data_IF_175753040397
#
_entry.id   IF_175753040397
#
_cell.length_a   1.000
_cell.length_b   1.000
_cell.length_c   1.000
_cell.angle_alpha   90.00
_cell.angle_beta   90.00
_cell.angle_gamma   90.00
#
_symmetry.space_group_name_H-M   'P 1'
#
loop_
_entity.id
_entity.type
_entity.pdbx_description
1 polymer ?
#
# COMPACT_ATOMS: atom_id res chain seq x y z
N UNK A 1 -16.75 16.71 32.54
CA UNK A 1 -16.96 17.71 30.90
C UNK A 1 -15.79 18.54 30.86
N UNK A 2 -15.51 18.96 29.75
CA UNK A 2 -14.15 20.22 29.97
C UNK A 2 -12.86 20.01 30.72
N UNK A 3 -11.94 18.80 30.40
CA UNK A 3 -10.52 19.23 30.23
C UNK A 3 -9.98 19.16 28.88
N UNK A 4 -10.70 18.71 27.88
CA UNK A 4 -10.25 18.03 26.56
C UNK A 4 -9.97 19.37 25.47
N UNK A 5 -9.92 20.42 26.16
CA UNK A 5 -9.94 21.64 25.11
C UNK A 5 -8.56 22.68 24.89
N UNK A 6 -7.56 21.90 25.22
CA UNK A 6 -5.99 23.30 26.18
C UNK A 6 -5.00 22.76 26.11
N UNK A 7 -4.47 21.67 25.67
CA UNK A 7 -3.93 21.68 24.47
C UNK A 7 -3.10 20.44 23.62
N UNK A 8 -2.90 21.37 22.48
CA UNK A 8 -2.54 20.71 21.01
C UNK A 8 -1.64 19.90 21.34
N UNK A 9 -0.88 19.85 22.32
CA UNK A 9 0.07 18.91 22.46
C UNK A 9 -0.45 17.42 23.18
N UNK A 10 -1.14 17.46 24.16
CA UNK A 10 -2.11 16.71 24.56
C UNK A 10 -3.05 15.75 23.57
N UNK A 11 -3.42 16.59 22.93
CA UNK A 11 -4.42 16.23 21.79
C UNK A 11 -3.51 15.43 20.81
N UNK A 12 -2.16 15.85 20.44
CA UNK A 12 -1.50 15.44 19.36
C UNK A 12 -0.68 13.92 20.06
N UNK A 13 -0.45 13.81 21.33
CA UNK A 13 0.27 13.04 21.91
C UNK A 13 -1.32 11.84 21.93
N UNK A 14 -2.47 12.08 22.28
CA UNK A 14 -3.01 11.14 22.53
C UNK A 14 -3.73 10.72 20.51
N UNK A 15 -3.74 11.48 19.86
CA UNK A 15 -3.54 10.82 18.21
C UNK A 15 -2.53 10.04 18.12
N UNK A 16 -1.11 10.19 18.33
CA UNK A 16 -0.02 9.57 18.11
C UNK A 16 -0.15 8.24 18.71
N UNK A 17 -0.93 8.27 20.56
CA UNK A 17 -0.62 6.94 21.21
C UNK A 17 -2.08 6.06 20.36
N UNK A 18 -3.46 6.65 19.61
CA UNK A 18 -4.31 5.80 19.29
C UNK A 18 -3.36 5.26 17.65
N UNK A 19 -2.50 5.77 17.40
CA UNK A 19 -1.17 5.10 16.13
C UNK A 19 -0.78 4.09 16.53
N UNK A 20 -1.32 2.89 17.30
CA UNK A 20 -0.24 1.87 17.06
C UNK A 20 0.02 1.18 15.62
N UNK A 21 0.77 1.81 15.31
CA UNK A 21 1.22 0.90 13.76
C UNK A 21 1.44 -0.15 13.75
N UNK A 22 0.84 -1.70 13.90
CA UNK A 22 1.27 -3.18 13.75
C UNK A 22 1.12 -2.94 12.56
N UNK A 23 2.77 -3.14 11.60
CA UNK A 23 2.32 -3.52 10.39
C UNK A 23 3.78 -4.86 9.91
N UNK A 24 3.61 -5.60 8.99
CA UNK A 24 4.45 -6.52 9.17
C UNK A 24 4.48 -6.51 7.58
N UNK A 25 5.78 -7.21 7.05
CA UNK A 25 6.26 -7.44 5.76
C UNK A 25 5.21 -8.92 5.15
N UNK A 26 4.96 -8.72 4.24
CA UNK A 26 4.05 -9.66 3.46
C UNK A 26 2.63 -10.27 4.44
N UNK A 27 1.97 -9.20 5.05
CA UNK A 27 0.83 -9.41 6.21
C UNK A 27 -0.08 -9.72 5.51
N UNK A 28 -0.72 -11.22 5.65
CA UNK A 28 -1.56 -11.79 4.99
C UNK A 28 -0.88 -12.76 3.79
N UNK A 29 -0.15 -13.54 4.13
CA UNK A 29 1.00 -14.28 3.00
C UNK A 29 0.24 -14.48 1.33
N UNK A 30 -1.13 -14.92 1.81
CA UNK A 30 -1.99 -15.24 0.71
C UNK A 30 -2.41 -14.49 -0.49
N UNK A 31 -2.59 -12.89 0.05
CA UNK A 31 -3.04 -11.80 -0.83
C UNK A 31 -1.46 -11.70 -1.99
N UNK A 32 -0.46 -11.89 -0.75
CA UNK A 32 0.76 -11.62 -1.85
C UNK A 32 0.87 -12.42 -2.73
N UNK A 33 0.85 -13.57 -2.38
CA UNK A 33 0.67 -15.02 -3.83
C UNK A 33 0.08 -14.67 -4.55
N UNK A 34 -1.42 -14.61 -4.22
CA UNK A 34 -2.31 -14.16 -5.43
C UNK A 34 -1.80 -13.10 -6.10
N UNK A 35 -1.65 -12.16 -5.99
CA UNK A 35 -0.90 -10.68 -6.31
C UNK A 35 -0.01 -11.12 -7.39
N UNK A 36 1.40 -12.02 -6.92
CA UNK A 36 2.17 -12.16 -7.78
C UNK A 36 1.65 -13.14 -8.55
N UNK A 37 1.02 -14.43 -8.77
CA UNK A 37 0.53 -15.42 -9.35
C UNK A 37 -0.77 -15.22 -10.44
N UNK A 38 -1.19 -14.55 -10.16
CA UNK A 38 -2.41 -13.95 -10.82
C UNK A 38 -3.09 -12.33 -10.87
N UNK A 39 -2.34 -11.43 -10.54
CA UNK A 39 -2.69 -10.11 -10.55
C UNK A 39 -1.51 -9.88 -11.54
N UNK A 40 0.10 -9.95 -11.40
CA UNK A 40 0.85 -9.31 -11.76
C UNK A 40 0.53 -9.80 -13.36
N UNK A 41 0.94 -10.92 -13.54
CA UNK A 41 0.31 -11.60 -15.41
C UNK A 41 -0.34 -11.11 -15.93
N UNK A 42 -2.18 -10.91 -15.07
CA UNK A 42 -2.63 -10.17 -15.88
C UNK A 42 -2.73 -8.92 -16.83
N UNK A 43 -1.66 -7.58 -16.37
CA UNK A 43 -1.21 -6.60 -16.40
C UNK A 43 -0.51 -6.70 -17.55
N UNK A 44 0.18 -8.08 -18.01
CA UNK A 44 1.31 -7.49 -19.26
C UNK A 44 0.66 -8.15 -20.69
N UNK A 45 -0.23 -8.59 -20.53
CA UNK A 45 -1.26 -9.49 -21.74
C UNK A 45 -1.88 -8.03 -22.84
N UNK A 46 -2.14 -6.86 -21.93
CA UNK A 46 -3.05 -5.75 -22.52
C UNK A 46 -2.21 -4.16 -22.64
N UNK A 47 -0.92 -4.53 -22.09
CA UNK A 47 -0.27 -2.95 -21.98
C UNK A 47 0.68 -2.70 -23.13
N UNK A 48 1.27 -1.13 -23.38
CA UNK A 48 2.11 -1.41 -24.59
C UNK A 48 3.33 -1.50 -24.11
N UNK A 49 4.11 -1.68 -24.73
CA UNK A 49 5.68 -1.82 -24.80
C UNK A 49 6.39 -1.27 -23.28
N UNK A 50 5.95 0.24 -23.09
CA UNK A 50 6.53 1.18 -22.53
C UNK A 50 5.37 1.81 -21.45
N UNK A 51 5.11 0.87 -20.45
CA UNK A 51 3.83 0.96 -19.52
C UNK A 51 5.25 0.89 -18.22
N UNK A 52 4.62 1.51 -17.35
CA UNK A 52 4.74 1.37 -15.92
C UNK A 52 3.32 1.26 -14.79
N UNK A 53 3.80 0.39 -14.53
CA UNK A 53 2.96 -0.16 -13.49
C UNK A 53 2.63 0.21 -12.33
N UNK A 54 2.05 1.24 -11.91
CA UNK A 54 1.84 1.63 -10.79
C UNK A 54 0.94 1.75 -9.58
N UNK A 55 1.37 1.20 -8.49
CA UNK A 55 0.80 0.93 -7.18
C UNK A 55 0.95 2.01 -5.98
N UNK A 56 -0.31 2.34 -5.84
CA UNK A 56 -0.03 3.29 -4.26
C UNK A 56 -0.69 2.08 -3.08
N UNK A 57 -0.05 2.48 -2.09
CA UNK A 57 0.25 1.90 -0.79
C UNK A 57 -0.73 2.69 0.03
N UNK A 58 -1.76 2.62 0.63
CA UNK A 58 -2.73 4.12 1.17
C UNK A 58 -2.41 3.35 3.04
N UNK A 59 -2.07 4.27 3.57
CA UNK A 59 -1.69 3.98 5.25
C UNK A 59 -0.48 3.21 5.51
N UNK A 60 0.81 3.56 4.46
CA UNK A 60 1.79 2.43 4.76
C UNK A 60 2.40 2.26 5.91
N UNK A 61 2.26 3.17 7.42
CA UNK A 61 3.06 3.21 8.55
C UNK A 61 4.75 2.95 8.32
N UNK A 62 5.24 2.24 8.95
CA UNK A 62 6.95 1.96 8.86
C UNK A 62 6.95 0.96 7.51
N UNK A 63 6.14 1.06 6.48
CA UNK A 63 6.63 1.08 5.09
C UNK A 63 6.89 -0.59 4.43
N UNK A 64 6.63 -1.28 5.60
CA UNK A 64 6.57 -3.33 5.08
C UNK A 64 5.85 -3.01 4.23
N UNK A 65 4.37 -2.62 4.05
CA UNK A 65 3.48 -3.40 2.81
C UNK A 65 4.10 -2.44 1.77
N UNK A 66 4.79 -1.40 1.66
CA UNK A 66 5.10 -0.84 0.50
C UNK A 66 6.31 -1.44 -0.29
N UNK A 67 7.20 -1.30 0.89
CA UNK A 67 8.05 -2.66 0.30
C UNK A 67 8.04 -4.18 0.25
N UNK A 68 7.21 -4.50 1.02
CA UNK A 68 6.67 -6.11 -0.15
C UNK A 68 5.98 -6.06 -1.33
N UNK A 69 5.08 -4.65 -1.53
CA UNK A 69 5.03 -4.97 -3.02
C UNK A 69 6.15 -4.41 -4.27
N UNK A 70 7.13 -3.11 -3.46
CA UNK A 70 8.20 -2.91 -4.63
C UNK A 70 8.88 -4.46 -4.24
N UNK A 71 9.08 -5.34 -3.87
CA UNK A 71 9.67 -6.42 -3.67
C UNK A 71 9.25 -7.54 -4.91
N UNK A 72 7.63 -7.83 -4.46
CA UNK A 72 6.93 -8.41 -5.31
C UNK A 72 6.69 -7.53 -6.93
N UNK A 73 6.73 -6.49 -7.07
CA UNK A 73 7.21 -5.79 -8.79
C UNK A 73 8.10 -6.06 -9.10
N UNK A 74 9.42 -5.83 -8.44
CA UNK A 74 10.80 -5.71 -9.00
C UNK A 74 11.05 -7.68 -9.61
N UNK A 75 10.45 -8.50 -8.80
CA UNK A 75 10.44 -10.02 -9.21
C UNK A 75 9.61 -10.22 -10.50
N UNK A 76 8.35 -9.76 -10.14
CA UNK A 76 6.97 -9.96 -11.35
C UNK A 76 7.49 -9.07 -12.62
N UNK A 77 8.59 -8.24 -12.49
CA UNK A 77 8.75 -7.25 -13.56
C UNK A 77 9.95 -8.42 -14.14
N UNK A 78 10.94 -9.17 -13.70
CA UNK A 78 11.64 -9.65 -14.33
C UNK A 78 11.44 -11.42 -15.32
N UNK A 79 9.99 -11.89 -14.35
CA UNK A 79 9.63 -12.70 -14.77
C UNK A 79 8.42 -12.35 -16.25
N UNK A 80 7.81 -11.66 -15.82
CA UNK A 80 6.74 -11.12 -17.23
C UNK A 80 6.70 -10.17 -17.64
N UNK A 81 7.96 -9.55 -17.73
CA UNK A 81 8.68 -8.70 -18.62
C UNK A 81 7.72 -7.15 -18.98
N UNK A 82 7.29 -6.78 -17.86
CA UNK A 82 6.85 -5.08 -17.82
C UNK A 82 7.72 -4.67 -18.06
N UNK A 83 7.78 -2.91 -18.01
CA UNK A 83 9.09 -2.23 -18.28
C UNK A 83 9.77 -1.81 -17.10
N UNK A 84 8.56 -1.19 -16.24
CA UNK A 84 8.87 0.04 -15.24
C UNK A 84 7.97 -0.08 -14.09
N UNK A 85 8.23 0.12 -12.98
CA UNK A 85 7.06 0.03 -11.74
C UNK A 85 7.19 1.25 -10.66
N UNK A 86 6.31 1.88 -10.38
CA UNK A 86 6.71 2.72 -9.28
C UNK A 86 5.31 2.80 -8.02
N UNK A 87 6.00 2.58 -6.63
CA UNK A 87 5.09 2.59 -5.63
C UNK A 87 5.09 3.31 -4.86
N UNK A 88 4.05 4.36 -4.80
CA UNK A 88 3.90 5.54 -4.03
C UNK A 88 3.07 5.21 -3.06
N UNK A 89 3.61 4.97 -2.07
CA UNK A 89 3.15 4.98 -0.56
C UNK A 89 2.90 6.17 0.52
N UNK A 90 1.65 6.11 1.18
CA UNK A 90 1.18 7.14 1.96
C UNK A 90 0.48 7.33 3.20
N UNK A 91 1.02 8.20 4.37
CA UNK A 91 0.72 7.93 5.46
C UNK A 91 0.21 9.29 6.28
N UNK A 92 -0.32 9.32 7.23
CA UNK A 92 -0.69 10.25 8.11
C UNK A 92 0.27 10.51 9.28
N UNK A 93 0.89 9.35 9.23
CA UNK A 93 1.80 9.76 10.57
C UNK A 93 3.04 9.80 9.85
N UNK A 94 3.76 10.83 10.40
CA UNK A 94 4.86 11.70 10.02
C UNK A 94 6.60 11.08 10.90
N UNK A 95 5.81 9.98 12.23
CA UNK A 95 7.31 9.29 12.28
C UNK A 95 7.27 8.64 11.60
N UNK A 96 5.89 7.44 11.55
CA UNK A 96 6.32 6.01 10.60
C UNK A 96 6.82 6.02 9.13
N UNK A 97 5.99 7.13 8.59
CA UNK A 97 7.14 7.61 7.51
C UNK A 97 8.74 7.82 7.26
N UNK A 98 8.45 8.46 8.45
CA UNK A 98 10.38 9.00 8.51
C UNK A 98 11.02 7.57 8.61
N UNK A 99 10.75 6.19 9.21
CA UNK A 99 10.82 5.21 9.28
C UNK A 99 11.31 3.97 8.18
N UNK A 100 9.65 4.52 7.61
CA UNK A 100 10.06 3.76 6.29
C UNK A 100 11.03 4.75 5.55
N UNK A 101 11.26 6.09 5.12
CA UNK A 101 11.86 6.42 4.95
C UNK A 101 13.52 5.68 5.11
N UNK A 102 13.92 5.91 6.63
CA UNK A 102 15.32 5.62 6.48
C UNK A 102 15.42 3.62 6.30
N UNK A 103 14.11 3.05 6.07
CA UNK A 103 13.86 1.47 5.60
C UNK A 103 15.10 0.60 6.00
N UNK A 104 15.24 0.57 7.86
CA UNK A 104 16.17 0.18 8.22
C UNK A 104 15.08 -0.43 9.26
N UNK A 105 15.11 -1.92 9.37
CA UNK A 105 14.37 -3.00 9.98
C UNK A 105 15.36 -3.84 10.37
N UNK A 106 14.49 -4.59 12.01
CA UNK A 106 14.94 -5.60 12.95
C UNK A 106 15.30 -6.80 12.02
N UNK A 107 15.84 -8.18 12.39
CA UNK A 107 15.76 -9.39 11.67
C UNK A 107 13.99 -10.05 12.16
N UNK A 108 13.54 -9.38 13.24
CA UNK A 108 12.39 -9.82 13.84
C UNK A 108 11.01 -9.27 12.73
N UNK A 109 11.71 -8.02 12.32
CA UNK A 109 10.61 -7.24 11.65
C UNK A 109 10.51 -8.47 9.99
N UNK A 110 11.53 -8.82 9.45
CA UNK A 110 12.26 -9.52 8.22
C UNK A 110 11.68 -10.85 8.46
N UNK A 111 11.04 -11.49 9.30
CA UNK A 111 10.65 -13.18 9.30
C UNK A 111 9.83 -13.56 8.43
N UNK A 112 8.87 -12.13 8.27
CA UNK A 112 7.82 -12.65 6.84
C UNK A 112 8.10 -13.14 5.86
N UNK A 113 9.66 -11.73 5.74
CA UNK A 113 10.11 -11.70 4.19
C UNK A 113 10.73 -12.95 3.66
N UNK A 114 10.57 -13.80 2.57
CA UNK A 114 11.08 -14.67 1.94
C UNK A 114 12.43 -14.65 2.15
N UNK A 115 13.25 -16.07 2.36
CA UNK A 115 14.54 -15.80 2.58
C UNK A 115 15.44 -15.12 1.50
N UNK A 116 14.79 -15.62 -0.08
CA UNK A 116 14.97 -15.25 -0.98
C UNK A 116 15.34 -13.89 -1.52
N UNK A 117 14.10 -12.98 -1.32
CA UNK A 117 14.10 -11.85 -1.31
C UNK A 117 14.70 -11.19 -0.15
N UNK A 118 15.05 -11.26 0.85
CA UNK A 118 15.69 -11.07 1.95
C UNK A 118 17.26 -10.90 1.77
N UNK A 119 18.00 -11.82 1.52
CA UNK A 119 18.88 -11.76 0.75
C UNK A 119 19.27 -10.90 -0.48
N UNK A 120 18.57 -10.72 -1.26
CA UNK A 120 18.12 -9.94 -2.09
C UNK A 120 18.11 -8.30 -2.11
N UNK A 121 17.48 -8.35 -1.30
CA UNK A 121 16.69 -6.92 -1.12
C UNK A 121 17.40 -5.86 -0.34
N UNK A 122 17.83 -6.58 1.03
CA UNK A 122 18.14 -6.11 1.75
C UNK A 122 19.50 -6.52 2.22
N UNK A 123 20.71 -5.89 2.69
CA UNK A 123 22.04 -5.35 3.32
C UNK A 123 22.07 -5.01 4.80
N UNK A 124 23.07 -5.78 5.72
CA UNK A 124 23.34 -5.93 6.94
C UNK A 124 24.06 -4.30 6.84
N UNK A 125 23.83 -3.58 8.11
CA UNK A 125 24.60 -2.48 8.76
C UNK A 125 24.64 -2.31 9.92
N UNK A 126 25.25 -1.23 10.28
CA UNK A 126 25.38 -0.49 12.05
C UNK A 126 24.03 -0.17 12.88
N UNK A 127 23.13 -0.41 11.73
CA UNK A 127 21.53 0.26 12.61
C UNK A 127 20.95 -0.72 12.28
N UNK A 128 20.91 -1.84 11.55
CA UNK A 128 19.97 -3.13 11.64
C UNK A 128 20.10 -3.10 9.82
N UNK A 129 18.93 -3.94 9.30
CA UNK A 129 19.34 -4.09 8.11
C UNK A 129 18.39 -3.72 6.91
N UNK A 130 18.93 -2.81 5.94
CA UNK A 130 18.67 -1.76 4.96
C UNK A 130 18.06 -2.34 3.79
N UNK A 131 17.08 -1.92 3.12
CA UNK A 131 16.69 -2.08 2.40
C UNK A 131 17.50 -1.43 1.19
N UNK A 132 17.61 -2.63 0.14
CA UNK A 132 18.63 -2.40 -1.01
C UNK A 132 18.27 -1.02 -1.78
N UNK A 133 19.63 0.02 -2.35
CA UNK A 133 19.11 1.00 -3.05
C UNK A 133 18.50 1.16 -4.05
N UNK A 134 18.63 0.32 -5.03
CA UNK A 134 17.18 -0.12 -6.18
C UNK A 134 16.34 -0.39 -5.72
N UNK A 135 15.93 -0.96 -4.68
CA UNK A 135 14.67 -0.55 -4.57
C UNK A 135 14.15 0.33 -3.67
N UNK A 136 14.70 1.13 -3.06
CA UNK A 136 14.30 2.41 -2.54
C UNK A 136 13.93 3.35 -3.53
N UNK A 137 14.57 3.40 -5.01
CA UNK A 137 14.59 4.57 -6.03
C UNK A 137 13.10 4.03 -6.84
N UNK A 138 12.47 3.01 -6.30
CA UNK A 138 10.99 2.64 -6.88
C UNK A 138 10.03 2.97 -5.94
N UNK A 139 10.41 3.29 -4.36
CA UNK A 139 9.49 4.07 -4.11
C UNK A 139 9.10 5.30 -3.26
N UNK A 140 8.12 6.16 -3.56
CA UNK A 140 8.27 7.00 -3.03
C UNK A 140 7.19 7.46 -1.82
N UNK A 141 7.75 8.09 -1.09
CA UNK A 141 7.24 7.78 0.47
C UNK A 141 6.44 9.39 0.80
N UNK A 142 5.53 9.50 0.87
CA UNK A 142 4.54 10.53 0.93
C UNK A 142 3.63 10.94 2.04
N UNK A 143 3.72 11.89 3.15
CA UNK A 143 2.83 12.25 4.10
C UNK A 143 1.84 12.69 3.22
N UNK A 144 0.47 11.93 3.29
CA UNK A 144 -0.79 12.55 2.75
C UNK A 144 -1.88 12.29 3.39
N UNK A 145 -2.74 12.81 3.32
CA UNK A 145 -4.34 12.81 3.96
C UNK A 145 -5.42 12.39 2.70
N UNK A 146 -5.67 11.08 2.47
CA UNK A 146 -6.39 10.85 1.51
C UNK A 146 -8.13 10.99 1.64
N UNK A 147 -8.55 12.28 2.73
CA UNK A 147 -9.43 12.94 2.82
C UNK A 147 -9.27 14.40 2.25
N UNK A 148 -7.82 14.53 2.75
CA UNK A 148 -8.29 16.12 2.41
C UNK A 148 -8.25 16.58 0.98
N UNK A 149 -7.83 17.82 0.63
CA UNK A 149 -8.74 18.47 -0.45
C UNK A 149 -7.10 18.30 -1.92
N UNK A 150 -6.19 17.91 -1.71
CA UNK A 150 -5.11 17.14 -2.41
C UNK A 150 -5.57 15.49 -2.90
N UNK A 151 -6.29 15.83 -4.02
CA UNK A 151 -6.41 14.06 -4.59
C UNK A 151 -5.22 13.11 -4.32
N UNK A 152 -4.25 13.40 -4.76
CA UNK A 152 -2.59 12.15 -4.58
C UNK A 152 -1.67 13.07 -4.28
N UNK A 153 -0.52 12.40 -4.13
CA UNK A 153 0.98 13.28 -3.82
C UNK A 153 1.12 13.79 -5.33
N UNK A 154 2.22 14.92 -5.63
CA UNK A 154 2.04 15.89 -6.81
C UNK A 154 2.22 14.97 -8.08
N UNK A 155 3.27 13.57 -7.79
CA UNK A 155 4.00 13.00 -8.90
C UNK A 155 2.69 12.17 -9.46
N UNK A 156 1.59 11.87 -8.81
CA UNK A 156 0.86 11.32 -9.49
C UNK A 156 -1.00 12.15 -9.75
N UNK A 157 -0.33 13.11 -9.72
CA UNK A 157 -1.66 14.59 -10.18
C UNK A 157 -2.13 14.12 -12.29
N UNK A 158 -1.38 13.36 -12.60
CA UNK A 158 -1.53 13.18 -14.10
C UNK A 158 -2.12 11.62 -14.33
N UNK A 159 -1.79 10.49 -13.65
CA UNK A 159 -1.74 9.30 -13.69
C UNK A 159 -3.02 8.42 -13.04
N UNK A 160 -3.53 7.86 -13.55
CA UNK A 160 -4.11 6.34 -12.23
C UNK A 160 -3.53 5.52 -12.07
N UNK A 161 -3.88 4.60 -10.98
CA UNK A 161 -3.03 3.83 -10.72
C UNK A 161 -3.98 2.14 -11.57
N UNK A 162 -2.97 1.37 -11.55
CA UNK A 162 -3.04 0.14 -11.52
C UNK A 162 -3.20 -0.62 -10.46
N UNK A 163 -2.79 -0.99 -9.47
CA UNK A 163 -2.90 -1.86 -8.22
C UNK A 163 -3.26 -0.27 -6.91
N UNK A 164 -4.46 -0.51 -6.02
CA UNK A 164 -4.06 0.58 -4.99
C UNK A 164 -4.34 -0.58 -3.95
N UNK A 165 -3.40 -0.59 -2.81
CA UNK A 165 -3.81 -1.05 -1.39
C UNK A 165 -3.79 -0.20 -0.43
N UNK A 166 -5.06 -0.46 0.29
CA UNK A 166 -5.68 0.26 0.81
C UNK A 166 -6.03 -1.13 2.07
N UNK A 167 -5.50 -1.43 3.33
CA UNK A 167 -5.70 -2.57 4.26
C UNK A 167 -5.36 -1.97 5.55
N UNK A 168 -6.45 -2.35 6.33
CA UNK A 168 -6.06 -2.16 7.71
C UNK A 168 -6.10 -0.43 7.80
N UNK A 169 -6.77 -0.23 7.52
CA UNK A 169 -6.87 1.55 7.33
C UNK A 169 -8.45 2.16 7.38
N UNK A 170 -9.43 1.45 6.79
CA UNK A 170 -10.67 1.71 7.05
C UNK A 170 -11.50 1.38 8.31
N UNK A 171 -11.01 0.47 8.94
CA UNK A 171 -11.40 0.40 10.42
C UNK A 171 -11.02 1.36 11.59
N UNK A 172 -10.71 2.46 11.30
CA UNK A 172 -10.53 3.23 11.63
C UNK A 172 -11.50 4.30 11.58
N UNK A 173 -12.07 3.96 10.46
CA UNK A 173 -13.07 5.09 9.92
C UNK A 173 -14.28 5.24 10.17
N UNK A 174 -15.14 6.14 10.60
CA UNK A 174 -16.68 5.92 10.31
C UNK A 174 -17.51 5.39 8.73
N UNK A 175 -18.46 4.84 8.90
CA UNK A 175 -19.11 4.24 7.04
C UNK A 175 -19.15 5.93 6.77
N UNK A 176 -19.51 7.33 6.88
CA UNK A 176 -19.83 8.38 5.79
C UNK A 176 -17.80 8.35 5.25
N UNK A 177 -17.09 8.50 6.58
CA UNK A 177 -15.80 8.28 6.01
C UNK A 177 -14.75 7.31 5.61
N UNK A 178 -15.44 6.37 5.11
CA UNK A 178 -15.07 4.99 4.53
C UNK A 178 -16.05 5.05 3.07
N UNK A 179 -16.57 5.43 2.98
CA UNK A 179 -17.69 5.56 1.32
C UNK A 179 -16.06 6.98 0.52
N UNK A 180 -16.51 7.84 1.49
CA UNK A 180 -15.08 8.93 0.72
C UNK A 180 -14.59 8.32 0.50
N UNK A 181 -13.53 8.21 1.08
CA UNK A 181 -11.86 7.39 0.94
C UNK A 181 -12.17 6.76 -0.34
N UNK A 182 -13.45 5.83 -0.20
CA UNK A 182 -13.32 4.74 -1.32
C UNK A 182 -13.85 5.27 -2.32
N UNK A 183 -14.61 6.28 -2.90
CA UNK A 183 -15.00 6.91 -3.70
C UNK A 183 -13.40 7.59 -4.45
N UNK A 184 -12.67 8.23 -3.64
CA UNK A 184 -11.63 8.70 -4.16
C UNK A 184 -11.04 7.45 -4.54
N UNK A 185 -10.61 6.59 -4.09
CA UNK A 185 -9.79 6.06 -4.43
C UNK A 185 -10.34 4.74 -5.73
N UNK A 186 -11.83 4.69 -6.07
CA UNK A 186 -12.63 4.29 -7.02
C UNK A 186 -11.93 5.27 -8.46
N UNK A 187 -12.26 6.39 -8.01
CA UNK A 187 -11.38 7.53 -9.00
C UNK A 187 -10.50 7.72 -9.20
N UNK A 188 -9.27 7.26 -8.64
CA UNK A 188 -7.86 6.82 -9.40
C UNK A 188 -7.42 5.51 -9.69
N UNK A 189 -8.09 4.40 -9.15
CA UNK A 189 -7.77 3.25 -10.10
C UNK A 189 -8.10 3.46 -11.51
N UNK A 190 -7.46 2.48 -12.62
CA UNK A 190 -7.56 2.40 -13.64
C UNK A 190 -8.86 1.46 -13.87
N UNK A 191 -9.18 1.46 -15.37
CA UNK A 191 -10.01 0.54 -15.80
C UNK A 191 -9.75 -1.03 -15.91
N UNK A 192 -9.83 -1.95 -15.36
CA UNK A 192 -9.43 -3.05 -14.91
C UNK A 192 -8.14 -2.94 -14.30
N UNK A 193 -7.60 -2.04 -13.19
CA UNK A 193 -6.89 -2.03 -12.17
C UNK A 193 -7.14 -2.69 -10.75
N UNK A 194 -6.85 -2.60 -9.90
CA UNK A 194 -6.65 -3.60 -8.55
C UNK A 194 -7.55 -2.99 -7.30
N UNK A 195 -7.87 -3.10 -6.84
CA UNK A 195 -8.37 -2.57 -5.39
C UNK A 195 -7.72 -3.75 -4.44
N UNK A 196 -7.08 -3.73 -3.33
CA UNK A 196 -6.70 -4.50 -2.23
C UNK A 196 -7.14 -3.88 -1.16
N UNK A 197 -8.12 -4.92 -0.30
CA UNK A 197 -8.81 -4.70 1.41
C UNK A 197 -7.91 -5.68 2.02
N UNK A 198 -8.00 -4.85 3.30
CA UNK A 198 -8.06 -5.94 4.51
C UNK A 198 -8.82 -6.74 4.84
N UNK A 199 -8.78 -7.93 5.49
CA UNK A 199 -9.56 -9.04 5.45
C UNK A 199 -11.51 -8.70 5.89
N UNK A 200 -10.98 -7.95 6.77
CA UNK A 200 -12.09 -7.14 7.36
C UNK A 200 -13.15 -5.98 6.92
N UNK A 201 -12.51 -5.88 5.64
CA UNK A 201 -12.70 -4.10 5.54
C UNK A 201 -14.01 -4.88 4.16
N UNK A 202 -14.54 -3.69 3.58
CA UNK A 202 -15.52 -4.01 2.42
C UNK A 202 -16.18 -2.67 1.93
N UNK A 203 -16.46 -2.88 0.58
CA UNK A 203 -16.99 -1.92 -0.35
C UNK A 203 -18.49 -1.53 0.20
N UNK A 204 -18.66 -0.62 0.23
CA UNK A 204 -20.06 0.28 0.33
C UNK A 204 -20.80 -0.35 -0.78
N UNK A 205 -22.23 -0.67 -0.22
CA UNK A 205 -23.26 -1.34 -1.41
C UNK A 205 -23.11 -0.04 -2.88
N UNK A 206 -22.53 1.16 -2.34
CA UNK A 206 -23.03 1.96 -3.71
C UNK A 206 -22.08 1.88 -4.81
N UNK A 207 -21.00 1.75 -4.09
CA UNK A 207 -19.77 1.16 -5.17
C UNK A 207 -19.38 -0.06 -5.09
N UNK A 208 -20.24 -1.54 -4.89
CA UNK A 208 -20.07 -2.61 -5.15
C UNK A 208 -20.19 -3.25 -6.70
N UNK A 209 -21.27 -2.34 -7.01
CA UNK A 209 -21.26 -2.85 -8.94
C UNK A 209 -20.23 -2.10 -9.57
N UNK A 210 -18.73 -1.33 -9.84
CA UNK A 210 -17.79 -0.92 -9.98
C UNK A 210 -16.72 -1.81 -9.94
N UNK A 211 -17.05 -2.68 -8.77
CA UNK A 211 -15.72 -4.21 -8.37
C UNK A 211 -16.29 -5.02 -8.90
N UNK A 212 -15.51 -6.26 -9.16
CA UNK A 212 -15.60 -7.77 -9.19
C UNK A 212 -14.61 -8.15 -8.44
N UNK A 213 -14.76 -9.33 -7.66
CA UNK A 213 -13.96 -10.51 -6.91
C UNK A 213 -12.74 -10.81 -7.96
N UNK A 214 -11.12 -10.35 -7.85
CA UNK A 214 -10.66 -10.41 -9.00
C UNK A 214 -10.34 -12.49 -9.07
N UNK A 215 -10.76 -12.51 -10.17
CA UNK A 215 -10.73 -14.28 -10.99
C UNK A 215 -9.48 -14.60 -10.38
N UNK A 216 -9.87 -16.08 -9.93
CA UNK A 216 -9.09 -17.07 -8.99
C UNK A 216 -8.83 -16.95 -7.67
N UNK A 217 -8.98 -15.60 -7.02
CA UNK A 217 -8.92 -15.41 -5.40
C UNK A 217 -9.98 -15.53 -4.93
N UNK A 218 -10.00 -16.34 -3.22
CA UNK A 218 -10.61 -16.17 -2.90
C UNK A 218 -11.02 -14.84 -2.08
N UNK A 219 -12.75 -14.32 -1.95
CA UNK A 219 -12.89 -13.52 -1.39
C UNK A 219 -12.54 -13.03 -0.22
N UNK A 220 -12.13 -13.90 0.69
CA UNK A 220 -11.48 -13.62 2.20
C UNK A 220 -10.61 -12.91 1.87
N UNK A 221 -9.73 -12.76 0.68
CA UNK A 221 -8.44 -12.03 0.40
C UNK A 221 -8.81 -10.70 0.37
N UNK A 222 -10.23 -10.34 -0.44
CA UNK A 222 -10.51 -8.65 -0.41
C UNK A 222 -9.77 -8.35 -1.49
N UNK A 223 -9.28 -9.07 -2.86
CA UNK A 223 -8.65 -8.40 -3.75
C UNK A 223 -9.74 -8.26 -4.88
N UNK A 224 -9.81 -7.26 -5.64
CA UNK A 224 -11.30 -6.83 -6.20
C UNK A 224 -10.71 -5.93 -7.77
N UNK A 225 -11.22 -6.23 -8.71
CA UNK A 225 -11.01 -5.52 -10.12
C UNK A 225 -11.95 -4.52 -10.54
N UNK A 226 -11.59 -3.44 -11.05
CA UNK A 226 -12.53 -2.40 -11.27
C UNK A 226 -13.04 -2.74 -13.00
N UNK A 227 -14.22 -2.52 -12.93
CA UNK A 227 -15.04 -2.72 -13.96
C UNK A 227 -14.95 -2.03 -15.38
#
# INVERSE_FOLDING_TARGET
RDKVRRDEHELTNLLESLFIPVTEFFRDRQVFEDLASLVLPSFVWKRPQKWTLRTWCIGCATGEEAWSMAMLLEEGREIFGFSEFEVVATDLHDPSIAIARRGIYSHAQLANVPARMRQRFFTPTAQGISVDPSLRSRVELVRHDILGHKLAPSTAVVALFDVIVLRNVLIYLDRRLQTKVLERVVSMTDTGGVLVLGAVETLPNELSGLFEIFPGTAQKERIFRKC
#
